data_IF_435694916929
#
_entry.id   IF_435694916929
#
_cell.length_a   1.000
_cell.length_b   1.000
_cell.length_c   1.000
_cell.angle_alpha   90.00
_cell.angle_beta   90.00
_cell.angle_gamma   90.00
#
_symmetry.space_group_name_H-M   'P 1'
#
loop_
_entity.id
_entity.type
_entity.pdbx_description
1 polymer ?
#
# COMPACT_ATOMS: atom_id res chain seq x y z
N UNK A 1 -24.39 -43.16 -55.11
CA UNK A 1 -24.38 -41.92 -55.54
C UNK A 1 -23.26 -41.05 -55.40
N UNK A 2 -22.01 -41.68 -56.01
CA UNK A 2 -21.22 -40.28 -57.33
C UNK A 2 -20.44 -39.58 -56.06
N UNK A 3 -19.36 -39.93 -55.21
CA UNK A 3 -17.98 -39.98 -55.97
C UNK A 3 -17.71 -38.43 -56.65
N UNK A 4 -16.57 -38.02 -55.84
CA UNK A 4 -15.24 -37.60 -57.12
C UNK A 4 -14.41 -36.76 -55.75
N UNK A 5 -13.32 -36.23 -55.62
CA UNK A 5 -11.71 -37.50 -56.45
C UNK A 5 -10.75 -36.62 -55.68
N UNK A 6 -9.80 -37.39 -54.97
CA UNK A 6 -8.20 -37.86 -55.64
C UNK A 6 -7.55 -36.61 -55.71
N UNK A 7 -6.29 -37.19 -54.97
CA UNK A 7 -4.80 -37.03 -55.41
C UNK A 7 -4.04 -37.01 -53.94
N UNK A 8 -3.46 -38.30 -53.72
CA UNK A 8 -2.56 -39.48 -54.44
C UNK A 8 -1.58 -39.81 -53.77
N UNK A 9 -1.08 -41.33 -53.59
CA UNK A 9 -0.10 -41.95 -53.64
C UNK A 9 1.22 -41.85 -53.01
N UNK A 10 1.94 -42.85 -52.43
CA UNK A 10 2.21 -44.47 -52.11
C UNK A 10 3.63 -44.61 -51.89
N UNK A 11 3.63 -45.73 -50.83
CA UNK A 11 4.47 -46.77 -50.35
C UNK A 11 4.81 -46.67 -49.18
N UNK A 12 4.34 -48.00 -48.77
CA UNK A 12 4.81 -48.49 -47.71
C UNK A 12 6.01 -49.98 -48.53
N UNK A 13 7.23 -50.07 -48.31
CA UNK A 13 8.17 -50.99 -49.03
C UNK A 13 8.64 -51.77 -47.69
N UNK A 14 8.04 -53.12 -47.71
CA UNK A 14 8.61 -53.77 -46.44
C UNK A 14 9.69 -54.40 -47.11
N UNK A 15 10.97 -54.61 -46.95
CA UNK A 15 12.37 -55.47 -46.95
C UNK A 15 12.42 -56.01 -45.47
N UNK A 16 12.52 -57.24 -45.12
CA UNK A 16 12.60 -58.28 -43.96
C UNK A 16 14.32 -58.58 -43.90
N UNK A 17 15.00 -58.37 -42.14
CA UNK A 17 16.00 -59.44 -42.40
C UNK A 17 17.57 -58.14 -42.28
N UNK A 18 18.07 -58.29 -41.23
CA UNK A 18 19.27 -58.08 -40.74
C UNK A 18 19.33 -58.03 -39.16
N UNK A 19 19.65 -59.09 -38.41
CA UNK A 19 19.39 -58.95 -36.77
C UNK A 19 21.17 -58.90 -36.66
N UNK A 20 21.05 -57.32 -36.28
CA UNK A 20 22.43 -56.91 -35.50
C UNK A 20 22.18 -56.73 -34.08
N UNK A 21 22.78 -57.19 -33.61
CA UNK A 21 22.79 -56.78 -31.59
C UNK A 21 23.52 -55.24 -31.47
N UNK A 22 22.29 -54.39 -31.17
CA UNK A 22 23.04 -53.09 -30.64
C UNK A 22 23.44 -53.32 -29.46
N UNK A 23 24.82 -52.09 -29.02
CA UNK A 23 24.99 -52.54 -27.99
C UNK A 23 24.01 -51.99 -26.76
N UNK A 24 24.26 -52.48 -25.45
CA UNK A 24 23.41 -52.13 -24.53
C UNK A 24 24.36 -51.03 -24.64
N UNK A 25 23.33 -49.94 -24.69
CA UNK A 25 23.54 -48.81 -24.18
C UNK A 25 22.58 -48.30 -22.51
N UNK A 26 23.49 -48.31 -21.81
CA UNK A 26 23.03 -48.01 -20.64
C UNK A 26 22.12 -46.94 -20.82
N UNK A 27 20.55 -46.96 -20.05
CA UNK A 27 19.28 -45.42 -20.33
C UNK A 27 20.50 -44.41 -19.38
N UNK A 28 20.72 -43.40 -19.97
CA UNK A 28 21.57 -42.09 -19.18
C UNK A 28 19.53 -41.93 -18.27
N UNK A 29 19.78 -41.99 -17.44
CA UNK A 29 18.94 -41.67 -16.28
C UNK A 29 19.25 -40.29 -16.44
N UNK A 30 18.25 -39.08 -16.38
CA UNK A 30 17.92 -37.95 -16.50
C UNK A 30 18.72 -37.65 -15.31
N UNK A 31 19.80 -37.26 -15.17
CA UNK A 31 19.56 -37.21 -13.62
C UNK A 31 18.87 -35.77 -13.41
N UNK A 32 18.13 -35.90 -12.74
CA UNK A 32 17.53 -34.89 -12.17
C UNK A 32 18.05 -33.01 -12.00
N UNK A 33 17.86 -32.11 -12.41
CA UNK A 33 18.87 -31.08 -11.85
C UNK A 33 18.52 -31.18 -10.94
N UNK A 34 19.67 -30.96 -9.99
CA UNK A 34 19.78 -31.39 -8.38
C UNK A 34 18.80 -29.98 -7.91
N UNK A 35 17.58 -29.80 -7.36
CA UNK A 35 16.74 -29.25 -6.72
C UNK A 35 17.77 -28.47 -6.21
N UNK A 36 17.72 -26.99 -6.95
CA UNK A 36 18.93 -25.93 -6.07
C UNK A 36 17.94 -25.89 -4.70
N UNK A 37 18.73 -26.28 -3.89
CA UNK A 37 18.43 -25.74 -2.19
C UNK A 37 18.29 -24.64 -2.21
N UNK A 38 17.61 -23.45 -2.19
CA UNK A 38 18.40 -22.13 -1.83
C UNK A 38 19.18 -21.88 -0.79
N UNK A 39 20.42 -21.09 -0.77
CA UNK A 39 21.21 -20.97 0.24
C UNK A 39 21.23 -19.45 0.72
N UNK A 40 21.14 -19.01 1.98
CA UNK A 40 21.54 -17.96 2.23
C UNK A 40 22.28 -17.48 2.83
N UNK A 41 23.14 -16.84 2.17
CA UNK A 41 24.59 -16.02 2.71
C UNK A 41 24.90 -14.70 3.16
N UNK A 42 25.22 -14.38 4.26
CA UNK A 42 25.62 -13.05 4.17
C UNK A 42 25.98 -12.33 3.78
N UNK A 43 25.44 -10.65 3.01
CA UNK A 43 25.82 -9.75 1.84
C UNK A 43 26.79 -9.09 2.93
N UNK A 44 25.84 -8.26 3.34
CA UNK A 44 26.37 -6.73 3.97
C UNK A 44 25.79 -6.26 5.19
N UNK A 45 26.02 -5.33 6.39
CA UNK A 45 25.22 -4.39 6.68
C UNK A 45 24.90 -2.84 5.90
N UNK A 46 23.95 -2.74 5.86
CA UNK A 46 22.99 -1.44 4.94
C UNK A 46 23.34 -0.16 6.69
N UNK A 47 23.98 0.60 6.45
CA UNK A 47 23.79 1.91 7.51
C UNK A 47 22.39 2.24 7.34
N UNK A 48 21.55 2.50 8.80
CA UNK A 48 20.21 3.05 8.98
C UNK A 48 20.55 4.73 8.49
N UNK A 49 19.71 5.42 8.48
CA UNK A 49 19.12 6.76 8.58
C UNK A 49 17.71 6.96 8.64
N UNK A 50 17.90 7.36 9.93
CA UNK A 50 16.60 7.55 10.01
C UNK A 50 15.47 9.32 10.22
N UNK A 51 15.21 8.89 9.24
CA UNK A 51 13.95 10.18 8.64
C UNK A 51 13.17 10.81 9.67
N UNK A 52 12.29 9.83 10.06
CA UNK A 52 11.17 9.62 10.75
C UNK A 52 10.86 11.01 11.53
N UNK A 53 9.81 11.53 11.68
CA UNK A 53 9.77 12.52 12.46
C UNK A 53 8.90 12.34 13.56
N UNK A 54 7.88 11.46 13.52
CA UNK A 54 7.27 10.87 15.08
C UNK A 54 7.82 9.48 15.49
N UNK A 55 8.98 9.24 15.22
CA UNK A 55 9.45 7.74 15.73
C UNK A 55 10.59 8.42 16.00
N UNK A 56 11.30 7.40 17.06
CA UNK A 56 13.55 7.58 17.12
C UNK A 56 13.63 6.03 17.17
N UNK A 57 14.55 5.89 16.28
CA UNK A 57 15.45 4.76 15.97
C UNK A 57 16.32 4.10 16.17
N UNK A 58 16.52 3.79 17.47
CA UNK A 58 18.03 3.28 18.34
C UNK A 58 19.24 2.53 17.09
N UNK A 59 18.58 2.03 15.81
CA UNK A 59 19.38 0.70 15.61
C UNK A 59 19.83 1.34 14.26
N UNK A 60 22.11 1.66 14.13
CA UNK A 60 22.40 1.91 13.19
C UNK A 60 22.70 1.25 11.85
N UNK A 61 22.24 -0.53 11.93
CA UNK A 61 22.83 -1.07 11.37
C UNK A 61 21.18 -2.48 10.72
N UNK A 62 21.46 -2.97 9.81
CA UNK A 62 20.86 -3.61 9.14
C UNK A 62 21.34 -5.03 8.88
N UNK A 63 21.84 -6.31 8.79
CA UNK A 63 22.39 -6.95 8.01
C UNK A 63 21.21 -7.41 6.88
N UNK A 64 21.74 -7.67 5.66
CA UNK A 64 20.86 -8.30 4.67
C UNK A 64 21.99 -9.24 3.86
N UNK A 65 20.96 -10.07 3.09
CA UNK A 65 21.61 -11.14 2.91
C UNK A 65 21.35 -11.45 1.64
N UNK A 66 21.99 -12.52 0.92
CA UNK A 66 21.74 -13.03 -0.81
C UNK A 66 21.60 -14.64 -0.68
N UNK A 67 19.99 -14.37 -1.46
CA UNK A 67 19.97 -15.91 -2.06
C UNK A 67 20.45 -16.52 -2.76
N UNK A 68 21.07 -18.00 -3.14
CA UNK A 68 21.63 -18.48 -4.13
C UNK A 68 20.65 -18.74 -5.12
N UNK A 69 19.26 -18.40 -5.20
CA UNK A 69 18.42 -18.51 -6.15
C UNK A 69 18.41 -17.00 -6.65
N UNK A 70 18.07 -16.47 -6.07
CA UNK A 70 17.80 -14.89 -6.82
C UNK A 70 18.77 -13.95 -6.84
N UNK A 71 19.58 -13.82 -7.53
CA UNK A 71 20.64 -12.78 -7.86
C UNK A 71 20.03 -11.25 -7.80
N UNK A 72 20.63 -10.21 -7.18
CA UNK A 72 20.76 -8.84 -7.02
C UNK A 72 19.33 -8.50 -6.27
N UNK A 73 18.59 -9.72 -5.52
CA UNK A 73 17.44 -9.00 -4.27
C UNK A 73 18.31 -9.49 -3.12
N UNK A 74 18.09 -8.38 -2.01
CA UNK A 74 18.69 -8.52 -0.71
C UNK A 74 17.05 -9.33 0.05
N UNK A 75 17.42 -9.97 1.53
CA UNK A 75 16.74 -10.46 1.95
C UNK A 75 17.30 -9.89 3.18
N UNK A 76 16.13 -9.84 4.50
CA UNK A 76 16.47 -9.60 5.74
C UNK A 76 16.27 -11.06 6.28
N UNK A 77 16.58 -10.69 7.58
CA UNK A 77 15.83 -12.19 8.64
C UNK A 77 14.78 -11.22 9.35
N UNK A 78 13.86 -11.83 9.29
CA UNK A 78 12.67 -11.04 9.73
C UNK A 78 12.33 -10.52 11.17
N UNK A 79 13.45 -11.20 12.22
CA UNK A 79 13.63 -10.91 13.25
C UNK A 79 14.36 -9.61 13.78
N UNK A 80 15.56 -9.64 13.14
CA UNK A 80 15.96 -8.66 13.00
C UNK A 80 15.68 -7.22 12.57
N UNK A 81 14.54 -7.40 11.39
CA UNK A 81 14.38 -6.43 10.45
C UNK A 81 12.92 -6.07 11.71
N UNK A 82 12.22 -7.12 12.56
CA UNK A 82 11.54 -6.51 13.13
C UNK A 82 11.77 -5.62 14.98
N UNK A 83 13.02 -6.04 15.01
CA UNK A 83 14.07 -5.27 16.13
C UNK A 83 14.52 -3.97 15.75
N UNK A 84 14.43 -3.46 14.46
CA UNK A 84 15.19 -2.62 13.76
C UNK A 84 14.20 -1.36 14.08
N UNK A 85 12.65 -1.93 13.49
CA UNK A 85 11.22 -0.96 13.22
C UNK A 85 10.64 -1.28 14.58
N UNK A 86 11.32 -1.64 15.51
CA UNK A 86 9.90 -1.75 16.78
C UNK A 86 9.35 -0.50 17.53
N UNK A 87 10.14 0.43 17.48
CA UNK A 87 9.58 1.93 18.07
C UNK A 87 8.63 2.65 17.12
N UNK A 88 8.28 1.83 16.17
CA UNK A 88 7.24 2.68 14.74
C UNK A 88 6.38 1.70 14.75
N UNK A 89 6.07 0.18 15.16
CA UNK A 89 5.11 -0.49 14.99
C UNK A 89 4.66 -1.01 16.56
N UNK A 90 3.65 -1.55 16.75
CA UNK A 90 3.05 -2.46 17.89
C UNK A 90 4.02 -3.46 18.75
N UNK A 91 3.64 -3.63 19.81
CA UNK A 91 4.59 -4.27 20.67
C UNK A 91 4.11 -5.98 20.05
N UNK A 92 5.07 -6.36 19.07
CA UNK A 92 4.96 -8.32 18.83
C UNK A 92 5.46 -9.04 19.41
N UNK A 93 5.03 -10.27 19.49
CA UNK A 93 5.04 -11.24 20.36
C UNK A 93 5.54 -12.40 18.96
N UNK A 94 6.61 -12.54 19.14
CA UNK A 94 7.14 -13.91 17.87
C UNK A 94 7.44 -15.34 18.97
N UNK A 95 6.51 -15.98 17.92
CA UNK A 95 6.56 -17.45 18.73
C UNK A 95 7.54 -18.28 17.16
N UNK A 96 8.33 -18.94 17.39
CA UNK A 96 9.04 -20.01 16.65
C UNK A 96 8.77 -21.70 16.64
N UNK A 97 8.47 -22.12 15.47
CA UNK A 97 8.70 -23.94 15.36
C UNK A 97 8.48 -23.51 14.17
N UNK A 98 7.84 -24.82 13.75
CA UNK A 98 8.17 -25.23 12.01
C UNK A 98 7.85 -23.87 11.22
N UNK A 99 6.88 -23.27 11.55
CA UNK A 99 6.32 -21.86 11.50
C UNK A 99 6.82 -20.70 12.10
N UNK A 100 6.92 -19.68 11.36
CA UNK A 100 7.71 -18.15 12.22
C UNK A 100 6.06 -17.65 12.58
N UNK A 101 5.57 -17.15 13.56
CA UNK A 101 4.16 -16.24 13.57
C UNK A 101 4.47 -15.13 14.48
N UNK A 102 4.61 -14.36 13.67
CA UNK A 102 4.38 -12.55 14.16
C UNK A 102 3.03 -12.40 14.77
N UNK A 103 2.90 -12.13 16.34
CA UNK A 103 1.49 -11.73 16.65
C UNK A 103 1.21 -10.17 17.02
N UNK A 104 0.35 -9.34 17.22
CA UNK A 104 -0.17 -8.31 17.94
C UNK A 104 -1.44 -8.72 18.65
N UNK A 105 -1.25 -8.80 20.37
CA UNK A 105 -2.12 -8.97 21.18
C UNK A 105 -3.17 -7.42 21.27
N UNK A 106 -4.68 -7.74 20.97
CA UNK A 106 -5.65 -6.62 21.23
C UNK A 106 -6.48 -7.41 22.17
N UNK A 107 -6.88 -5.79 22.88
CA UNK A 107 -7.58 -6.13 24.29
C UNK A 107 -8.74 -5.83 23.49
N UNK A 108 -10.03 -6.90 24.34
CA UNK A 108 -11.34 -6.60 23.68
C UNK A 108 -11.83 -6.00 25.24
N UNK A 109 -11.14 -6.32 26.28
CA UNK A 109 -11.43 -5.49 27.88
C UNK A 109 -10.28 -5.40 29.04
N UNK A 110 -10.25 -5.13 30.13
CA UNK A 110 -9.42 -5.13 30.88
C UNK A 110 -8.59 -6.83 31.73
N UNK A 111 -9.52 -7.85 30.82
CA UNK A 111 -9.17 -9.04 30.81
C UNK A 111 -8.99 -10.34 29.73
N UNK A 112 -9.17 -9.76 28.74
CA UNK A 112 -9.59 -10.57 27.60
C UNK A 112 -9.02 -9.77 26.38
N UNK A 113 -8.53 -10.49 25.82
CA UNK A 113 -7.67 -10.25 24.40
C UNK A 113 -7.61 -11.47 23.54
N UNK A 114 -7.33 -11.06 22.09
CA UNK A 114 -7.13 -11.91 20.98
C UNK A 114 -5.82 -11.59 20.26
N UNK A 115 -5.73 -12.45 19.53
CA UNK A 115 -4.10 -12.36 19.08
C UNK A 115 -4.31 -11.97 17.02
N UNK A 116 -4.00 -10.76 16.74
CA UNK A 116 -4.15 -11.10 15.00
C UNK A 116 -2.44 -11.46 15.01
N UNK A 117 -2.95 -12.45 14.08
CA UNK A 117 -1.27 -13.47 13.21
C UNK A 117 -0.66 -13.07 12.15
N UNK A 118 0.18 -13.18 12.01
CA UNK A 118 1.33 -13.39 10.39
C UNK A 118 1.54 -14.51 10.51
N UNK A 119 2.28 -15.33 10.01
CA UNK A 119 2.79 -16.76 9.88
C UNK A 119 3.14 -16.29 8.59
N UNK A 120 4.57 -17.17 8.66
CA UNK A 120 5.43 -17.66 8.16
C UNK A 120 5.99 -19.31 7.84
N UNK A 121 5.29 -19.45 7.09
CA UNK A 121 5.85 -21.00 6.74
C UNK A 121 6.54 -21.18 5.47
N UNK A 122 8.06 -20.99 5.33
CA UNK A 122 8.80 -21.56 4.67
C UNK A 122 8.77 -22.91 4.11
N UNK A 123 8.13 -24.16 4.69
CA UNK A 123 7.78 -25.38 3.75
C UNK A 123 6.44 -25.40 2.52
N UNK A 124 6.37 -24.71 2.83
CA UNK A 124 4.86 -24.48 1.94
C UNK A 124 5.01 -22.89 0.72
N UNK A 125 5.69 -22.45 1.48
CA UNK A 125 6.11 -20.68 0.58
C UNK A 125 4.71 -20.61 0.97
N UNK A 126 4.20 -20.26 2.02
CA UNK A 126 3.01 -19.42 2.30
C UNK A 126 3.08 -17.83 3.60
N UNK A 127 2.39 -17.24 3.11
CA UNK A 127 1.92 -16.14 4.29
C UNK A 127 0.56 -16.19 5.12
N UNK A 128 -0.16 -16.72 6.33
CA UNK A 128 -1.05 -16.83 6.27
C UNK A 128 -1.52 -15.94 7.46
N UNK A 129 -2.48 -15.37 7.30
CA UNK A 129 -3.07 -14.12 8.17
C UNK A 129 -4.11 -14.68 8.57
N UNK A 130 -4.56 -14.90 10.22
CA UNK A 130 -5.54 -14.53 11.03
C UNK A 130 -6.56 -14.23 10.54
N UNK A 131 -6.59 -12.88 10.18
CA UNK A 131 -6.74 -11.53 10.49
C UNK A 131 -6.19 -10.69 9.04
N UNK A 132 -6.64 -10.04 7.89
CA UNK A 132 -5.72 -8.85 7.14
C UNK A 132 -5.50 -7.90 7.66
N UNK A 133 -6.75 -7.72 8.77
CA UNK A 133 -6.30 -6.32 9.70
C UNK A 133 -4.86 -6.21 10.23
N UNK A 134 -4.39 -7.22 10.57
CA UNK A 134 -2.52 -7.54 11.13
C UNK A 134 -2.20 -6.10 10.36
N UNK A 135 -1.89 -5.63 9.56
CA UNK A 135 -1.00 -4.85 8.83
C UNK A 135 -1.45 -3.26 9.52
N UNK A 136 -2.72 -2.94 9.13
CA UNK A 136 -2.98 -1.70 9.96
C UNK A 136 -3.26 -1.86 11.49
N UNK A 137 -3.23 -2.98 12.40
CA UNK A 137 -2.79 -3.07 13.78
C UNK A 137 -1.00 -3.02 13.67
N UNK A 138 -0.82 -3.12 13.18
CA UNK A 138 1.28 -2.31 13.20
C UNK A 138 0.84 -1.05 13.38
N UNK A 139 0.37 -0.11 12.83
CA UNK A 139 0.42 0.59 13.19
C UNK A 139 0.04 1.41 15.15
N UNK A 140 0.86 2.25 15.10
CA UNK A 140 1.40 2.88 16.92
C UNK A 140 0.98 4.36 16.49
N UNK A 141 0.28 5.27 17.29
CA UNK A 141 0.23 6.87 17.25
C UNK A 141 2.09 7.01 17.78
N UNK A 142 2.14 8.05 16.58
CA UNK A 142 3.60 8.60 16.94
C UNK A 142 3.39 10.10 17.92
N UNK A 143 4.26 10.88 17.29
CA UNK A 143 4.64 12.21 18.50
C UNK A 143 3.78 12.95 17.88
N UNK A 144 3.21 13.26 16.69
CA UNK A 144 2.55 14.00 16.23
C UNK A 144 1.09 13.78 16.04
N UNK A 145 -0.08 13.52 17.49
CA UNK A 145 -1.07 13.10 16.90
C UNK A 145 -2.46 14.22 16.88
N UNK A 146 -3.39 13.75 16.16
CA UNK A 146 -4.59 14.37 16.09
C UNK A 146 -5.52 14.62 18.15
N UNK A 147 -5.47 15.47 18.47
CA UNK A 147 -5.88 16.24 20.03
C UNK A 147 -7.57 16.04 19.59
N UNK A 148 -8.66 15.08 20.05
CA UNK A 148 -10.29 15.42 19.64
C UNK A 148 -10.72 15.21 20.45
N UNK A 149 -11.88 15.73 21.20
CA UNK A 149 -13.16 16.18 21.68
C UNK A 149 -14.54 15.28 21.32
N UNK A 150 -14.11 14.40 20.00
CA UNK A 150 -14.97 13.41 19.39
C UNK A 150 -14.83 12.20 20.38
N UNK A 151 -16.07 11.42 20.54
CA UNK A 151 -15.96 10.00 21.24
C UNK A 151 -16.48 9.06 20.62
N UNK A 152 -16.52 7.77 20.04
CA UNK A 152 -16.80 7.51 19.64
C UNK A 152 -17.74 6.72 20.57
N UNK A 153 -18.90 6.69 20.22
CA UNK A 153 -20.33 6.49 21.26
C UNK A 153 -20.58 5.05 21.37
N UNK A 154 -20.89 4.26 19.95
CA UNK A 154 -21.16 3.50 19.30
C UNK A 154 -20.31 2.80 17.97
N UNK A 155 -21.13 1.25 18.01
CA UNK A 155 -20.13 0.46 16.57
C UNK A 155 -20.85 -0.46 16.22
N UNK A 156 -21.13 -0.67 15.02
CA UNK A 156 -21.51 -1.37 14.42
C UNK A 156 -20.55 -2.35 13.94
N UNK A 157 -20.06 -3.38 14.03
CA UNK A 157 -19.13 -4.24 12.70
C UNK A 157 -20.07 -5.17 11.77
N UNK A 158 -19.79 -5.44 10.81
CA UNK A 158 -20.23 -6.48 10.17
C UNK A 158 -18.98 -7.19 9.53
N UNK A 159 -18.89 -8.33 10.10
CA UNK A 159 -17.86 -9.71 9.65
C UNK A 159 -17.52 -9.54 8.52
N UNK A 160 -16.23 -10.04 7.69
CA UNK A 160 -16.01 -10.12 6.37
C UNK A 160 -15.06 -11.47 6.18
N UNK A 161 -14.46 -11.53 5.25
CA UNK A 161 -13.69 -12.66 5.29
C UNK A 161 -12.31 -12.22 5.51
N UNK A 162 -11.77 -12.39 6.75
CA UNK A 162 -10.95 -11.85 7.60
C UNK A 162 -9.32 -12.73 7.26
N UNK A 163 -9.86 -13.73 7.63
CA UNK A 163 -8.58 -14.96 7.25
C UNK A 163 -8.22 -14.49 5.62
N UNK A 164 -6.92 -14.66 5.13
CA UNK A 164 -6.25 -14.43 4.04
C UNK A 164 -4.55 -15.88 3.97
N UNK A 165 -4.59 -16.16 3.11
CA UNK A 165 -3.75 -17.15 2.85
C UNK A 165 -3.04 -16.48 1.56
N UNK A 166 -1.69 -16.22 1.51
CA UNK A 166 -1.33 -15.78 -0.17
C UNK A 166 0.11 -16.91 -0.25
N UNK A 167 -0.05 -17.49 -1.20
CA UNK A 167 1.01 -18.83 -1.71
C UNK A 167 1.89 -17.46 -2.88
N UNK A 168 3.48 -17.68 -2.14
CA UNK A 168 4.21 -16.97 -3.02
C UNK A 168 4.74 -17.15 -4.22
N UNK A 169 4.40 -19.08 -4.31
CA UNK A 169 5.28 -19.50 -5.42
C UNK A 169 4.01 -19.10 -6.92
N UNK A 170 3.42 -18.10 -6.65
CA UNK A 170 2.40 -17.95 -7.51
C UNK A 170 3.32 -16.53 -8.29
N UNK A 171 3.94 -15.92 -6.84
CA UNK A 171 5.09 -14.41 -7.16
C UNK A 171 6.39 -14.79 -7.39
N UNK A 172 6.78 -16.16 -7.24
CA UNK A 172 8.19 -16.60 -7.61
C UNK A 172 9.02 -15.38 -5.99
N UNK A 173 8.61 -15.48 -4.70
CA UNK A 173 9.18 -15.24 -4.14
C UNK A 173 9.54 -15.83 -3.17
N UNK A 174 10.45 -16.25 -2.54
CA UNK A 174 10.55 -17.66 -1.00
C UNK A 174 10.66 -16.98 0.06
N UNK A 175 10.20 -17.65 1.13
CA UNK A 175 10.24 -17.70 2.54
C UNK A 175 11.47 -18.89 2.77
N UNK A 176 12.92 -18.25 2.83
CA UNK A 176 14.01 -19.26 3.41
C UNK A 176 14.23 -19.28 4.72
N UNK A 177 13.99 -20.95 5.32
CA UNK A 177 14.01 -21.21 6.57
C UNK A 177 16.28 -21.53 6.32
N UNK A 178 16.69 -20.75 7.31
CA UNK A 178 17.94 -21.63 7.72
C UNK A 178 18.46 -21.70 9.15
N UNK A 179 18.95 -22.31 9.63
CA UNK A 179 19.44 -22.37 11.03
C UNK A 179 19.06 -21.70 12.21
N UNK A 180 17.28 -22.17 12.05
CA UNK A 180 15.94 -21.32 13.03
C UNK A 180 15.79 -20.16 12.74
N UNK A 181 16.40 -19.80 12.13
CA UNK A 181 16.28 -18.36 11.37
C UNK A 181 14.76 -18.10 9.88
N UNK A 182 14.33 -17.17 9.81
CA UNK A 182 13.53 -16.81 8.73
C UNK A 182 14.11 -15.80 8.14
N UNK A 183 14.03 -15.58 6.84
CA UNK A 183 14.16 -14.50 5.69
C UNK A 183 13.36 -14.48 4.72
N UNK A 184 12.51 -13.36 4.19
CA UNK A 184 12.32 -13.03 3.25
C UNK A 184 12.82 -11.60 2.52
N UNK A 185 12.67 -10.96 1.25
CA UNK A 185 13.39 -10.20 0.78
C UNK A 185 12.63 -9.05 1.45
N UNK A 186 13.51 -7.97 1.32
CA UNK A 186 13.57 -6.91 1.89
C UNK A 186 12.44 -5.83 1.64
N UNK A 187 11.91 -5.96 0.57
CA UNK A 187 10.66 -5.21 -0.18
C UNK A 187 9.35 -6.30 0.42
N UNK A 188 9.52 -6.94 0.89
CA UNK A 188 8.42 -7.96 1.21
C UNK A 188 8.39 -7.64 2.57
N UNK A 189 9.35 -7.84 3.58
CA UNK A 189 9.59 -7.04 4.84
C UNK A 189 9.19 -5.38 4.94
N UNK A 190 9.49 -4.77 4.00
CA UNK A 190 8.62 -3.38 3.96
C UNK A 190 7.19 -3.67 3.81
N UNK A 191 6.86 -4.33 3.10
CA UNK A 191 5.38 -4.34 2.75
C UNK A 191 4.06 -4.83 3.74
N UNK A 192 4.84 -6.17 4.49
CA UNK A 192 4.11 -6.88 5.38
C UNK A 192 4.55 -6.28 7.13
N UNK A 193 4.96 -5.57 7.38
CA UNK A 193 6.14 -5.52 9.00
C UNK A 193 5.91 -4.06 9.30
N UNK A 194 6.34 -3.73 8.04
CA UNK A 194 5.95 -1.68 8.35
C UNK A 194 4.47 -1.88 8.52
N UNK A 195 4.14 -0.57 8.90
CA UNK A 195 2.73 -0.47 9.10
C UNK A 195 2.37 0.85 7.98
N UNK A 196 1.17 1.50 7.81
CA UNK A 196 0.25 2.32 7.15
C UNK A 196 1.57 3.66 7.14
N UNK A 197 2.18 3.86 8.60
CA UNK A 197 2.54 4.99 8.89
C UNK A 197 4.43 5.36 9.09
N UNK A 198 5.01 3.50 8.51
CA UNK A 198 6.27 3.36 8.41
C UNK A 198 6.55 2.71 7.08
N UNK A 199 7.55 3.69 6.29
CA UNK A 199 8.35 2.58 5.03
C UNK A 199 9.69 2.81 5.34
N UNK A 200 10.55 1.69 4.26
CA UNK A 200 12.07 1.95 4.61
C UNK A 200 12.07 1.41 3.18
N UNK A 201 13.94 2.54 2.95
CA UNK A 201 13.70 2.52 1.60
C UNK A 201 15.44 2.26 1.69
N UNK A 202 15.87 1.27 0.65
CA UNK A 202 17.20 1.20 0.20
C UNK A 202 17.77 2.19 -0.41
N UNK A 203 18.95 2.80 -0.23
CA UNK A 203 19.67 3.20 -1.43
C UNK A 203 20.78 3.08 -1.38
N UNK A 204 21.53 1.96 -2.14
CA UNK A 204 23.39 1.97 -2.31
C UNK A 204 23.13 1.49 -0.98
N UNK A 205 23.79 1.39 0.08
CA UNK A 205 24.23 1.05 0.95
C UNK A 205 23.82 1.62 2.57
N UNK A 206 22.77 2.21 2.20
CA UNK A 206 21.96 2.76 3.09
C UNK A 206 20.55 2.58 3.02
N UNK A 207 20.13 2.70 4.60
CA UNK A 207 18.36 2.19 4.33
C UNK A 207 18.04 3.49 5.71
N UNK A 208 16.86 3.99 4.60
CA UNK A 208 15.89 5.41 5.16
C UNK A 208 14.71 4.66 5.91
N UNK A 209 14.43 4.84 7.04
CA UNK A 209 13.42 4.92 7.69
C UNK A 209 12.87 6.17 7.81
N UNK A 210 11.45 6.18 6.99
CA UNK A 210 10.74 7.42 6.63
C UNK A 210 9.26 6.97 7.37
N UNK A 211 8.05 7.82 7.88
CA UNK A 211 7.00 7.80 8.41
C UNK A 211 6.15 9.10 8.19
N UNK A 212 6.66 9.80 6.93
CA UNK A 212 5.33 11.14 6.21
C UNK A 212 6.89 11.40 4.98
N UNK A 213 5.08 11.69 3.87
CA UNK A 213 5.49 11.78 2.52
C UNK A 213 6.37 12.76 2.40
N UNK A 214 6.03 14.09 2.84
CA UNK A 214 7.55 15.01 2.89
C UNK A 214 8.85 14.44 2.77
N UNK A 215 9.45 13.75 4.05
CA UNK A 215 10.30 13.46 4.57
C UNK A 215 10.96 12.35 3.39
N UNK A 216 9.80 11.74 2.54
CA UNK A 216 10.57 10.80 1.82
C UNK A 216 10.90 11.56 0.60
N UNK A 217 10.10 12.82 0.27
CA UNK A 217 10.28 13.52 -1.27
C UNK A 217 11.75 14.30 -0.62
N UNK A 218 11.96 14.59 0.45
CA UNK A 218 13.18 15.48 0.65
C UNK A 218 14.41 13.94 0.59
N UNK A 219 14.25 12.58 -0.18
CA UNK A 219 15.44 12.02 -0.39
C UNK A 219 16.25 11.85 -1.42
N UNK A 220 17.43 11.84 -1.80
CA UNK A 220 17.73 11.51 -2.70
C UNK A 220 17.48 10.08 -3.35
N UNK A 221 16.57 10.16 -4.14
CA UNK A 221 15.69 9.16 -4.70
C UNK A 221 16.43 8.49 -6.33
N UNK A 222 16.54 9.00 -7.24
CA UNK A 222 17.51 8.97 -8.16
C UNK A 222 18.57 7.83 -8.03
N UNK A 223 19.02 6.89 -8.52
CA UNK A 223 19.87 6.20 -8.08
C UNK A 223 19.91 5.40 -9.85
N UNK A 224 21.40 5.83 -10.66
CA UNK A 224 21.71 5.04 -11.64
C UNK A 224 21.80 3.52 -11.64
N UNK A 225 21.39 2.92 -12.74
CA UNK A 225 21.66 1.28 -12.54
C UNK A 225 23.15 1.40 -12.67
N UNK A 226 23.92 0.17 -12.06
CA UNK A 226 24.79 -0.12 -12.15
C UNK A 226 25.07 -1.54 -12.82
N UNK A 227 26.21 -1.21 -14.09
CA UNK A 227 26.31 -2.16 -14.94
C UNK A 227 26.27 -3.50 -15.20
N UNK A 228 27.16 -4.06 -13.50
CA UNK A 228 26.57 -5.13 -12.92
C UNK A 228 25.51 -5.74 -13.22
N UNK A 229 24.13 -5.17 -13.07
CA UNK A 229 22.78 -5.65 -12.05
C UNK A 229 22.18 -6.48 -13.32
N UNK A 230 21.66 -7.86 -12.98
CA UNK A 230 20.74 -8.53 -13.60
C UNK A 230 19.48 -7.47 -14.01
N UNK A 231 19.38 -6.91 -14.65
CA UNK A 231 18.20 -5.86 -15.02
C UNK A 231 16.87 -6.46 -15.44
N UNK A 232 16.36 -8.17 -15.80
CA UNK A 232 15.61 -8.76 -16.21
C UNK A 232 15.37 -9.35 -14.53
N UNK A 233 16.16 -9.90 -13.74
CA UNK A 233 15.80 -10.55 -12.29
C UNK A 233 15.00 -8.91 -11.63
N UNK A 234 15.26 -8.06 -12.02
CA UNK A 234 14.95 -6.60 -11.27
C UNK A 234 13.48 -6.63 -12.20
N UNK A 235 13.37 -6.56 -13.43
CA UNK A 235 11.93 -6.52 -13.91
C UNK A 235 11.03 -7.65 -13.34
N UNK A 236 11.47 -9.14 -13.13
CA UNK A 236 10.52 -9.99 -13.05
C UNK A 236 10.23 -9.85 -11.55
N UNK A 237 11.14 -9.64 -10.70
CA UNK A 237 10.68 -8.79 -9.20
C UNK A 237 9.93 -8.21 -9.30
N UNK A 238 10.38 -6.89 -9.78
CA UNK A 238 9.00 -5.66 -9.63
C UNK A 238 7.96 -6.01 -10.13
N UNK A 239 7.68 -6.84 -11.48
CA UNK A 239 6.43 -7.22 -11.43
C UNK A 239 6.30 -8.20 -10.59
N UNK A 240 6.40 -9.01 -10.06
CA UNK A 240 5.96 -10.01 -9.42
C UNK A 240 5.28 -9.20 -7.73
N UNK A 241 6.21 -8.29 -7.39
CA UNK A 241 5.96 -7.69 -6.23
C UNK A 241 4.76 -6.49 -6.86
N UNK A 242 4.18 -5.99 -7.33
CA UNK A 242 3.22 -5.07 -7.72
C UNK A 242 2.22 -5.93 -8.60
N UNK A 243 2.42 -7.46 -8.75
CA UNK A 243 1.26 -8.18 -8.97
C UNK A 243 0.69 -8.69 -7.80
N UNK A 244 2.13 -8.66 -6.81
CA UNK A 244 1.10 -9.15 -5.07
C UNK A 244 0.84 -8.72 -4.42
N UNK A 245 0.90 -7.28 -4.45
CA UNK A 245 0.77 -6.06 -4.03
C UNK A 245 -0.91 -5.58 -4.40
N UNK A 246 -0.88 -5.31 -5.54
CA UNK A 246 -2.83 -5.08 -6.53
C UNK A 246 -3.57 -6.57 -6.31
N UNK A 247 -2.92 -7.70 -6.07
CA UNK A 247 -3.84 -8.96 -5.90
C UNK A 247 -4.43 -8.71 -4.47
N UNK A 248 -3.40 -8.17 -4.13
CA UNK A 248 -4.30 -8.45 -2.07
C UNK A 248 -4.27 -7.17 -1.35
N UNK A 249 -3.45 -6.41 -1.69
CA UNK A 249 -3.06 -5.30 -1.18
C UNK A 249 -4.27 -3.73 -1.68
N UNK A 250 -4.35 -3.69 -2.80
CA UNK A 250 -5.18 -3.14 -3.79
C UNK A 250 -6.78 -3.15 -3.74
N UNK A 251 -7.44 -2.23 -2.82
CA UNK A 251 -8.64 -1.97 -2.79
C UNK A 251 -9.57 -2.11 -3.51
N UNK A 252 -9.19 -1.74 -4.96
CA UNK A 252 -10.16 -1.78 -5.87
C UNK A 252 -10.15 -2.85 -7.08
N UNK A 253 -9.42 -4.18 -6.64
CA UNK A 253 -9.00 -5.15 -8.12
C UNK A 253 -10.76 -5.65 -8.38
N UNK A 254 -11.62 -5.66 -7.33
CA UNK A 254 -13.13 -6.51 -7.20
C UNK A 254 -13.71 -5.39 -8.27
N UNK A 255 -13.76 -3.93 -7.95
CA UNK A 255 -14.51 -3.07 -9.15
C UNK A 255 -14.09 -2.87 -10.52
N UNK A 256 -12.61 -2.70 -10.76
CA UNK A 256 -11.86 -3.02 -11.91
C UNK A 256 -12.64 -4.79 -12.51
N UNK A 257 -12.46 -5.52 -12.02
CA UNK A 257 -13.08 -6.53 -12.35
C UNK A 257 -11.64 -7.65 -12.83
N UNK A 258 -10.79 -7.11 -12.02
CA UNK A 258 -9.30 -8.03 -12.39
C UNK A 258 -9.85 -9.39 -11.56
N UNK A 259 -9.69 -10.41 -11.78
CA UNK A 259 -9.11 -12.09 -11.14
C UNK A 259 -7.81 -12.07 -10.90
N UNK A 260 -6.77 -11.98 -11.71
CA UNK A 260 -5.33 -11.87 -10.96
C UNK A 260 -4.61 -10.44 -11.52
N UNK A 261 -3.69 -9.68 -10.96
CA UNK A 261 -2.99 -8.56 -11.63
C UNK A 261 -1.44 -9.15 -12.24
N UNK A 262 -1.33 -10.89 -11.52
CA UNK A 262 -0.27 -11.23 -12.72
C UNK A 262 -0.46 -11.39 -14.45
N UNK A 263 -2.24 -11.79 -14.62
CA UNK A 263 -2.07 -12.29 -15.66
C UNK A 263 -2.93 -10.83 -16.74
N UNK A 264 -3.60 -9.63 -15.79
CA UNK A 264 -3.72 -8.35 -16.53
C UNK A 264 -2.07 -7.29 -16.71
N UNK A 265 -1.25 -7.71 -15.85
CA UNK A 265 0.18 -7.10 -16.10
C UNK A 265 0.99 -7.76 -17.28
N UNK A 266 0.87 -8.58 -17.04
CA UNK A 266 1.60 -10.17 -18.18
C UNK A 266 0.70 -9.53 -19.83
N UNK A 267 -0.46 -9.62 -19.50
CA UNK A 267 -1.17 -9.15 -21.08
C UNK A 267 -0.88 -7.51 -21.47
N UNK A 268 -0.38 -7.01 -20.53
CA UNK A 268 0.38 -5.59 -21.13
C UNK A 268 1.68 -5.49 -21.39
N UNK A 269 2.37 -6.98 -21.53
CA UNK A 269 3.55 -7.41 -21.36
C UNK A 269 4.27 -6.65 -20.68
N UNK A 270 4.61 -6.51 -19.18
CA UNK A 270 5.06 -6.05 -18.53
C UNK A 270 6.35 -6.94 -18.24
N UNK A 271 6.17 -7.86 -17.84
CA UNK A 271 6.95 -8.94 -17.79
C UNK A 271 8.12 -9.20 -18.81
N UNK A 272 7.68 -8.70 -20.13
CA UNK A 272 8.61 -9.37 -21.15
C UNK A 272 9.48 -7.26 -21.65
N UNK A 273 9.18 -6.64 -20.43
CA UNK A 273 9.59 -5.29 -20.42
C UNK A 273 11.61 -5.70 -20.73
N UNK A 274 11.81 -4.56 -21.57
CA UNK A 274 14.01 -4.86 -22.03
C UNK A 274 14.21 -4.27 -20.91
N UNK A 275 13.74 -3.46 -19.83
CA UNK A 275 14.33 -2.45 -19.30
C UNK A 275 13.41 -2.42 -18.03
N UNK A 276 14.10 -1.65 -16.85
CA UNK A 276 13.38 -1.27 -15.94
C UNK A 276 12.78 -0.06 -16.37
N UNK A 277 13.31 0.88 -17.24
CA UNK A 277 12.76 2.27 -17.73
C UNK A 277 11.36 2.28 -17.82
N UNK A 278 11.33 0.65 -18.88
CA UNK A 278 10.34 0.49 -19.82
C UNK A 278 9.43 0.08 -18.77
N UNK A 279 9.65 -1.03 -18.41
CA UNK A 279 8.31 -1.52 -17.49
C UNK A 279 7.75 -0.40 -16.52
N UNK A 280 8.76 0.65 -15.75
CA UNK A 280 7.89 1.62 -14.94
C UNK A 280 7.61 2.84 -15.63
N UNK A 281 7.33 2.53 -16.72
CA UNK A 281 6.73 3.64 -17.93
C UNK A 281 5.41 2.73 -18.47
N UNK A 282 5.05 1.81 -18.90
CA UNK A 282 4.37 0.91 -18.50
C UNK A 282 3.30 0.78 -17.64
N UNK A 283 3.85 0.67 -16.21
CA UNK A 283 3.37 0.85 -15.12
C UNK A 283 2.41 1.98 -14.71
N UNK A 284 3.79 3.06 -14.77
CA UNK A 284 2.79 4.57 -14.59
C UNK A 284 1.88 4.84 -15.68
N UNK A 285 1.77 3.97 -16.86
CA UNK A 285 0.69 4.19 -18.08
C UNK A 285 -0.68 3.66 -17.62
N UNK A 286 -0.33 2.21 -17.03
CA UNK A 286 -1.43 1.56 -16.41
C UNK A 286 -2.59 2.38 -15.19
N UNK A 287 -1.26 2.71 -14.29
CA UNK A 287 -1.57 3.34 -12.82
C UNK A 287 -2.47 4.60 -13.60
N UNK A 288 -2.42 5.41 -14.46
CA UNK A 288 -2.81 6.69 -14.93
C UNK A 288 -3.90 5.87 -15.86
N UNK A 289 -4.08 4.86 -16.33
CA UNK A 289 -5.37 4.43 -16.90
C UNK A 289 -6.24 4.09 -15.70
N UNK A 290 -5.91 3.71 -14.70
CA UNK A 290 -7.06 2.95 -13.61
C UNK A 290 -8.13 4.09 -13.26
N UNK A 291 -8.00 5.75 -13.90
CA UNK A 291 -8.44 6.65 -13.51
C UNK A 291 -8.99 6.64 -12.32
N UNK A 292 -8.04 6.24 -11.09
CA UNK A 292 -7.98 6.25 -9.66
C UNK A 292 -7.05 7.56 -9.57
N UNK A 293 -7.61 8.56 -8.87
CA UNK A 293 -7.10 9.80 -8.32
C UNK A 293 -6.24 9.29 -6.59
N UNK A 294 -6.58 8.32 -5.92
CA UNK A 294 -6.13 7.61 -4.63
C UNK A 294 -5.23 7.00 -4.89
N UNK A 295 -4.69 6.57 -6.18
CA UNK A 295 -3.45 5.85 -6.35
C UNK A 295 -2.35 6.34 -7.10
N UNK A 296 -1.62 6.36 -7.14
CA UNK A 296 -0.43 7.00 -7.67
C UNK A 296 1.54 6.44 -7.22
N UNK A 297 2.05 6.89 -8.19
CA UNK A 297 3.42 6.31 -7.76
C UNK A 297 4.36 7.39 -7.38
N UNK A 298 4.99 7.72 -6.88
CA UNK A 298 5.44 8.19 -5.46
C UNK A 298 7.44 8.34 -6.69
N UNK A 299 7.73 7.12 -6.86
CA UNK A 299 9.06 7.15 -7.07
C UNK A 299 9.10 5.85 -7.95
N UNK A 300 10.47 5.78 -9.02
CA UNK A 300 10.41 4.55 -9.68
C UNK A 300 11.91 4.20 -9.44
N UNK A 301 12.29 4.52 -8.35
CA UNK A 301 13.50 3.94 -7.89
C UNK A 301 14.98 4.08 -8.71
N UNK A 302 15.21 3.06 -9.41
CA UNK A 302 16.44 3.13 -9.98
C UNK A 302 15.86 3.36 -12.07
N UNK A 303 17.12 4.30 -12.56
CA UNK A 303 16.69 4.65 -13.31
C UNK A 303 15.39 5.97 -13.55
N UNK A 304 14.61 5.78 -12.41
CA UNK A 304 13.70 6.82 -12.20
C UNK A 304 13.47 8.03 -12.76
N UNK A 305 14.88 9.04 -13.49
CA UNK A 305 14.64 10.34 -13.86
C UNK A 305 14.87 9.91 -15.36
N UNK A 306 14.85 8.28 -16.17
CA UNK A 306 14.43 8.04 -17.26
C UNK A 306 13.63 7.26 -17.49
N UNK A 307 12.70 7.30 -16.56
CA UNK A 307 10.99 7.08 -16.85
C UNK A 307 9.96 8.13 -17.96
N UNK A 308 9.26 7.74 -18.60
CA UNK A 308 8.85 8.59 -19.76
C UNK A 308 7.71 9.54 -19.16
N UNK A 309 7.49 10.29 -19.33
CA UNK A 309 6.37 11.35 -18.54
C UNK A 309 5.31 10.71 -19.52
N UNK A 310 4.64 9.55 -18.65
CA UNK A 310 2.77 9.74 -19.46
C UNK A 310 1.90 10.60 -18.55
N UNK A 311 1.05 11.64 -19.56
CA UNK A 311 0.18 12.33 -19.27
C UNK A 311 -0.81 11.72 -18.59
N UNK A 312 -1.09 12.25 -17.04
CA UNK A 312 -1.99 11.78 -16.32
C UNK A 312 -3.66 11.96 -16.75
N UNK A 313 -4.41 11.33 -16.52
CA UNK A 313 -5.99 10.61 -16.86
C UNK A 313 -6.95 12.11 -16.63
N UNK A 314 -7.94 12.52 -17.83
CA UNK A 314 -8.37 13.36 -17.80
C UNK A 314 -9.23 13.70 -16.57
N UNK A 315 -9.95 13.11 -15.55
CA UNK A 315 -9.82 13.65 -14.08
C UNK A 315 -8.73 14.32 -13.48
N UNK A 316 -7.51 14.02 -13.62
CA UNK A 316 -6.37 14.46 -12.95
C UNK A 316 -6.25 16.46 -13.69
N UNK A 317 -6.57 16.11 -15.09
CA UNK A 317 -6.71 17.40 -15.61
C UNK A 317 -7.49 18.21 -15.05
N UNK A 318 -9.01 17.91 -15.04
CA UNK A 318 -10.44 18.62 -14.51
C UNK A 318 -9.84 18.88 -12.83
N UNK A 319 -9.07 18.06 -11.85
CA UNK A 319 -8.81 18.18 -10.77
C UNK A 319 -7.92 19.66 -10.93
N UNK A 320 -6.62 19.73 -11.43
CA UNK A 320 -5.77 20.43 -11.59
C UNK A 320 -6.44 22.34 -11.98
N UNK A 321 -7.28 22.05 -13.04
CA UNK A 321 -8.18 23.03 -13.70
C UNK A 321 -9.02 23.65 -12.41
N UNK A 322 -9.41 22.55 -11.55
CA UNK A 322 -10.48 22.71 -10.98
C UNK A 322 -9.89 24.07 -9.78
N UNK A 323 -8.66 23.43 -8.98
CA UNK A 323 -7.88 23.72 -8.21
C UNK A 323 -6.94 25.66 -8.84
N UNK A 324 -6.84 25.74 -9.99
CA UNK A 324 -6.55 26.46 -10.69
C UNK A 324 -7.64 27.82 -10.51
N UNK A 325 -8.80 27.35 -11.37
CA UNK A 325 -10.24 28.09 -11.39
C UNK A 325 -10.79 28.61 -9.84
N UNK A 326 -10.10 27.64 -9.01
CA UNK A 326 -10.58 28.19 -7.56
C UNK A 326 -9.76 29.20 -6.60
N UNK A 327 -8.49 29.36 -7.86
CA UNK A 327 -7.33 30.17 -6.75
C UNK A 327 -6.64 29.47 -5.73
N UNK A 328 -6.95 28.51 -6.04
CA UNK A 328 -6.17 27.84 -5.11
C UNK A 328 -4.87 28.21 -4.23
N UNK A 329 -4.04 28.08 -5.92
CA UNK A 329 -2.65 28.41 -5.83
C UNK A 329 -1.85 29.59 -4.80
N UNK A 330 -2.99 30.86 -4.86
CA UNK A 330 -2.92 31.73 -3.93
C UNK A 330 -3.12 32.06 -2.77
N UNK A 331 -3.91 30.85 -1.86
CA UNK A 331 -4.38 30.61 -0.79
C UNK A 331 -3.63 30.00 -0.01
N UNK A 332 -2.55 31.08 0.73
CA UNK A 332 -1.53 30.20 1.68
C UNK A 332 -1.95 29.82 2.91
N UNK A 333 -2.78 30.12 3.75
CA UNK A 333 -3.69 29.94 5.03
C UNK A 333 -4.65 28.49 5.01
N UNK A 334 -4.61 27.73 5.91
CA UNK A 334 -5.22 26.83 6.13
C UNK A 334 -6.82 27.41 5.88
N UNK A 335 -6.82 27.98 6.76
CA UNK A 335 -8.08 28.44 7.40
C UNK A 335 -8.43 29.81 7.58
N UNK A 336 -9.40 30.31 7.44
CA UNK A 336 -9.94 31.89 7.20
C UNK A 336 -11.24 31.90 7.63
N UNK A 337 -11.46 32.74 8.68
CA UNK A 337 -12.63 33.37 8.71
C UNK A 337 -13.25 34.70 7.99
N UNK A 338 -14.12 35.26 7.68
CA UNK A 338 -14.66 36.31 6.61
C UNK A 338 -15.91 37.03 7.53
N UNK A 339 -16.28 38.20 7.86
CA UNK A 339 -17.23 38.38 8.04
C UNK A 339 -18.05 39.37 7.17
N UNK A 340 -18.90 39.33 7.04
CA UNK A 340 -19.70 40.46 5.87
C UNK A 340 -21.10 40.61 7.07
N UNK A 341 -21.83 41.63 6.34
CA UNK A 341 -23.28 42.37 6.99
C UNK A 341 -23.97 40.77 7.09
N UNK A 342 -24.40 40.31 6.53
CA UNK A 342 -25.19 39.41 6.54
C UNK A 342 -24.88 38.07 6.37
N UNK A 343 -23.35 37.57 5.99
CA UNK A 343 -23.25 36.46 6.02
C UNK A 343 -21.48 36.31 6.72
N UNK A 344 -21.56 34.83 6.98
CA UNK A 344 -19.87 34.45 7.47
C UNK A 344 -19.15 33.78 5.78
N UNK A 345 -17.92 33.94 5.31
CA UNK A 345 -17.44 32.88 4.79
C UNK A 345 -16.26 32.42 5.28
N UNK A 346 -16.22 30.54 5.67
CA UNK A 346 -15.38 30.25 6.78
C UNK A 346 -14.60 29.48 5.12
N UNK A 347 -13.42 29.78 4.94
CA UNK A 347 -12.20 29.46 4.17
C UNK A 347 -11.59 28.07 4.82
N UNK A 348 -11.70 26.86 4.23
CA UNK A 348 -11.16 25.60 5.02
C UNK A 348 -10.02 24.99 3.57
N UNK A 349 -8.27 25.45 3.36
CA UNK A 349 -7.84 24.96 2.16
C UNK A 349 -7.75 23.54 2.97
N UNK A 350 -7.32 23.45 3.85
CA UNK A 350 -7.20 21.70 4.08
C UNK A 350 -7.61 21.33 5.72
N UNK A 351 -7.76 19.96 5.95
CA UNK A 351 -8.09 20.08 7.51
C UNK A 351 -6.52 19.45 7.54
N UNK A 352 -6.15 19.83 8.63
CA UNK A 352 -4.65 20.16 9.48
C UNK A 352 -4.58 19.45 10.73
N UNK A 353 -3.48 19.56 11.71
CA UNK A 353 -3.51 19.24 13.24
C UNK A 353 -4.44 20.05 14.28
N UNK A 354 -4.14 21.72 13.89
CA UNK A 354 -4.64 22.67 14.02
C UNK A 354 -6.07 22.71 14.04
N UNK A 355 -7.10 22.59 13.38
CA UNK A 355 -8.09 22.63 12.63
C UNK A 355 -8.65 22.75 13.98
N UNK A 356 -8.79 22.07 14.85
CA UNK A 356 -9.76 22.05 16.42
C UNK A 356 -9.78 23.02 16.94
N UNK A 357 -8.29 23.08 17.31
CA UNK A 357 -8.41 24.54 17.75
C UNK A 357 -8.88 26.17 16.99
N UNK A 358 -8.67 25.97 15.57
CA UNK A 358 -8.94 27.20 14.51
C UNK A 358 -10.18 27.14 14.88
N UNK A 359 -11.21 26.13 14.69
CA UNK A 359 -12.62 25.86 14.89
C UNK A 359 -12.95 26.47 16.44
N UNK A 360 -12.51 25.73 17.18
CA UNK A 360 -12.85 26.50 18.59
C UNK A 360 -12.58 27.78 19.04
N UNK A 361 -11.28 28.25 18.41
CA UNK A 361 -11.10 29.77 18.62
C UNK A 361 -12.06 30.82 17.66
N UNK A 362 -12.36 30.57 16.55
CA UNK A 362 -12.94 31.43 15.58
C UNK A 362 -14.38 31.26 15.30
N UNK A 363 -15.13 30.28 15.64
CA UNK A 363 -16.52 29.80 15.35
C UNK A 363 -17.57 29.94 17.21
N UNK A 364 -17.09 30.81 18.07
CA UNK A 364 -17.59 31.10 19.09
C UNK A 364 -17.94 32.70 18.92
N UNK A 365 -18.99 32.58 19.42
CA UNK A 365 -19.92 33.93 19.56
C UNK A 365 -20.54 34.30 18.38
N UNK A 366 -20.24 33.74 17.17
CA UNK A 366 -21.17 34.54 16.21
C UNK A 366 -22.44 34.92 15.89
N UNK A 367 -22.66 35.67 15.47
CA UNK A 367 -23.98 35.68 15.13
C UNK A 367 -24.97 34.91 14.38
N UNK A 368 -25.99 34.49 15.35
CA UNK A 368 -26.82 33.03 14.46
C UNK A 368 -27.61 33.97 13.76
N UNK A 369 -27.86 35.08 13.60
CA UNK A 369 -29.23 35.57 12.34
C UNK A 369 -28.25 35.39 10.98
N UNK A 370 -26.98 35.40 11.19
CA UNK A 370 -26.07 35.18 9.95
C UNK A 370 -26.17 33.97 9.35
N UNK A 371 -25.87 33.90 8.13
CA UNK A 371 -25.24 32.61 7.50
C UNK A 371 -23.96 32.35 7.64
N UNK A 372 -23.73 30.99 7.48
CA UNK A 372 -22.20 30.61 6.92
C UNK A 372 -21.83 29.66 5.86
N UNK A 373 -20.95 30.63 4.74
CA UNK A 373 -20.68 29.58 3.73
C UNK A 373 -19.08 28.85 4.06
N UNK A 374 -19.49 27.68 4.13
CA UNK A 374 -18.13 26.89 4.35
C UNK A 374 -17.25 26.34 2.81
N UNK A 375 -16.21 27.11 2.59
CA UNK A 375 -15.62 27.58 1.54
C UNK A 375 -14.56 26.35 1.13
N UNK A 376 -15.14 25.08 0.41
CA UNK A 376 -14.09 23.91 0.68
C UNK A 376 -13.19 23.76 -1.19
N UNK A 377 -13.95 24.64 -1.87
CA UNK A 377 -13.59 25.07 -3.11
C UNK A 377 -12.40 24.55 -3.28
N UNK A 378 -10.87 24.84 -2.51
CA UNK A 378 -9.59 24.38 -2.55
C UNK A 378 -9.05 23.42 -1.55
N UNK A 379 -9.85 22.86 -0.86
CA UNK A 379 -9.42 21.89 -0.01
C UNK A 379 -9.47 19.97 -0.37
N UNK A 380 -8.05 19.85 -0.85
CA UNK A 380 -7.55 18.46 -1.25
C UNK A 380 -7.69 17.34 -0.27
N UNK A 381 -8.12 17.65 0.95
CA UNK A 381 -8.22 16.73 2.18
C UNK A 381 -7.77 16.82 3.25
N UNK A 382 -7.08 16.06 4.03
CA UNK A 382 -6.16 15.56 5.47
C UNK A 382 -6.87 15.06 6.21
N UNK A 383 -6.66 15.42 7.64
CA UNK A 383 -7.50 14.46 8.75
C UNK A 383 -8.59 14.33 8.58
N UNK A 384 -8.66 12.96 8.77
CA UNK A 384 -10.72 12.26 8.74
C UNK A 384 -11.49 12.72 9.71
N UNK A 385 -10.44 12.81 11.04
CA UNK A 385 -11.07 13.29 12.13
C UNK A 385 -11.60 15.07 12.29
N UNK A 386 -10.49 15.91 11.94
CA UNK A 386 -10.73 16.93 11.74
C UNK A 386 -11.82 17.39 11.02
N UNK A 387 -12.18 16.87 9.53
CA UNK A 387 -13.21 16.93 8.93
C UNK A 387 -14.89 16.49 9.99
N UNK A 388 -14.53 15.75 10.76
CA UNK A 388 -15.75 15.22 11.37
C UNK A 388 -15.98 16.56 12.71
N UNK A 389 -15.06 16.98 13.28
CA UNK A 389 -14.80 17.86 14.08
C UNK A 389 -15.77 19.29 13.69
N UNK A 390 -15.31 19.72 12.44
CA UNK A 390 -16.63 20.88 11.53
C UNK A 390 -18.00 20.22 11.73
N UNK A 391 -18.31 19.01 11.27
CA UNK A 391 -19.85 18.45 11.30
C UNK A 391 -20.28 18.71 12.99
N UNK A 392 -19.78 18.41 13.96
CA UNK A 392 -19.93 18.85 15.19
C UNK A 392 -20.50 20.40 15.88
N UNK A 393 -19.96 20.94 14.94
CA UNK A 393 -20.53 22.86 15.06
C UNK A 393 -21.90 23.18 14.06
N UNK A 394 -22.54 21.89 13.41
CA UNK A 394 -23.45 21.97 12.50
C UNK A 394 -24.91 21.29 13.51
N UNK A 395 -24.12 20.08 13.97
CA UNK A 395 -25.38 19.40 14.65
C UNK A 395 -24.59 19.13 16.28
N UNK A 396 -25.57 18.51 16.94
CA UNK A 396 -25.47 18.13 18.19
C UNK A 396 -26.01 16.97 18.16
N UNK A 397 -26.44 15.89 17.45
CA UNK A 397 -26.56 15.01 16.84
C UNK A 397 -25.40 13.97 17.10
N UNK A 398 -25.61 12.87 17.01
CA UNK A 398 -24.27 11.57 16.72
C UNK A 398 -24.10 12.22 14.92
N UNK A 399 -22.67 11.89 14.79
CA UNK A 399 -22.20 11.69 13.61
C UNK A 399 -21.64 10.02 13.27
N UNK A 400 -22.32 9.78 12.12
CA UNK A 400 -22.61 8.61 11.71
C UNK A 400 -21.19 8.66 10.84
N UNK A 401 -20.45 7.76 10.88
CA UNK A 401 -19.15 7.04 9.45
C UNK A 401 -19.29 5.67 9.22
N UNK A 402 -20.14 5.44 7.94
CA UNK A 402 -19.81 4.09 7.19
C UNK A 402 -18.59 3.82 6.41
N UNK A 403 -17.84 2.70 6.36
CA UNK A 403 -16.90 2.84 5.68
C UNK A 403 -16.72 1.27 5.24
N UNK A 404 -16.19 0.63 4.61
CA UNK A 404 -15.82 -0.87 4.55
C UNK A 404 -13.82 -0.74 4.14
N UNK A 405 -13.47 -1.83 4.51
CA UNK A 405 -12.63 -2.57 4.36
C UNK A 405 -13.02 -3.65 2.46
N UNK A 406 -12.65 -3.13 1.24
CA UNK A 406 -12.83 -4.13 0.36
C UNK A 406 -12.09 -5.74 0.19
N UNK A 407 -10.74 -5.29 0.73
CA UNK A 407 -10.03 -6.78 1.05
C UNK A 407 -10.23 -7.99 1.79
N UNK A 408 -11.09 -7.17 2.63
CA UNK A 408 -11.92 -8.27 3.44
C UNK A 408 -13.44 -8.40 3.27
N UNK A 409 -13.93 -7.22 2.90
CA UNK A 409 -15.61 -7.07 2.44
C UNK A 409 -15.73 -6.67 4.25
N UNK A 410 -15.57 -6.53 5.05
CA UNK A 410 -16.22 -6.17 6.48
C UNK A 410 -16.12 -4.54 6.45
N UNK A 411 -17.22 -4.55 7.37
CA UNK A 411 -17.96 -3.12 7.09
C UNK A 411 -18.53 -2.34 8.50
N UNK A 412 -17.86 -1.55 8.74
CA UNK A 412 -17.98 -0.34 9.79
C UNK A 412 -18.59 0.30 9.78
N UNK A 413 -19.38 0.78 11.07
CA UNK A 413 -20.54 2.08 11.32
C UNK A 413 -20.43 2.41 12.52
N UNK A 414 -19.49 3.61 12.69
CA UNK A 414 -18.83 4.19 13.88
C UNK A 414 -19.68 5.75 14.12
N UNK A 415 -20.30 5.45 15.48
CA UNK A 415 -20.94 6.35 16.02
C UNK A 415 -20.26 8.02 16.83
N UNK A 416 -19.69 8.91 16.30
CA UNK A 416 -19.13 9.94 16.72
C UNK A 416 -20.16 11.06 17.56
N UNK A 417 -19.13 11.24 18.95
CA UNK A 417 -20.40 12.37 19.64
C UNK A 417 -19.55 12.83 19.97
N UNK A 418 -19.77 14.36 20.48
CA UNK A 418 -19.18 15.47 21.80
C UNK A 418 -19.90 15.73 22.63
N UNK A 419 -19.60 15.08 23.94
CA UNK A 419 -20.39 15.85 25.16
C UNK A 419 -20.75 17.42 25.50
N UNK A 420 -19.91 18.44 25.01
CA UNK A 420 -20.14 19.40 25.15
C UNK A 420 -20.92 20.07 23.80
N UNK A 421 -22.25 20.23 24.02
CA UNK A 421 -22.86 20.98 22.80
C UNK A 421 -22.35 22.01 22.51
N UNK A 422 -22.06 21.98 21.06
CA UNK A 422 -20.87 23.45 20.43
C UNK A 422 -21.80 23.65 18.90
N UNK A 423 -23.00 23.02 18.97
CA UNK A 423 -23.51 22.97 17.31
C UNK A 423 -23.82 24.35 17.44
N UNK A 424 -23.80 25.44 16.39
CA UNK A 424 -24.12 26.87 16.27
C UNK A 424 -26.02 27.00 15.16
N UNK A 425 -26.67 27.55 16.16
CA UNK A 425 -27.96 28.08 15.44
C UNK A 425 -28.11 28.65 14.02
N UNK A 426 -26.77 29.03 13.56
CA UNK A 426 -26.34 29.33 12.16
C UNK A 426 -26.72 28.42 11.17
N UNK A 427 -27.25 29.24 9.43
CA UNK A 427 -27.62 28.43 8.57
C UNK A 427 -26.38 28.03 7.90
N UNK A 428 -26.13 26.67 6.78
CA UNK A 428 -24.52 26.78 6.58
C UNK A 428 -25.01 26.38 5.38
N UNK A 429 -24.14 26.52 4.57
CA UNK A 429 -23.76 26.17 2.89
C UNK A 429 -22.11 25.90 2.82
N UNK A 430 -22.55 24.50 2.18
CA UNK A 430 -21.26 24.41 1.48
C UNK A 430 -21.03 24.42 -0.20
N UNK A 431 -19.36 24.92 -0.67
CA UNK A 431 -18.96 25.18 -1.53
C UNK A 431 -18.00 24.16 -2.26
N UNK A 432 -18.51 23.48 -2.99
CA UNK A 432 -17.33 22.74 -3.49
C UNK A 432 -16.99 22.74 -4.94
N UNK A 433 -15.73 22.35 -5.13
CA UNK A 433 -15.37 22.41 -6.87
C UNK A 433 -15.02 20.87 -7.16
N UNK A 434 -14.25 20.00 -8.15
CA UNK A 434 -14.10 19.20 -8.70
C UNK A 434 -12.47 18.87 -8.00
N UNK A 435 -12.01 20.21 -7.14
CA UNK A 435 -11.00 19.81 -6.13
C UNK A 435 -11.32 20.08 -4.64
N UNK A 436 -12.38 19.48 -4.30
CA UNK A 436 -12.79 19.12 -3.02
C UNK A 436 -12.73 17.55 -3.20
N UNK A 437 -11.48 16.96 -2.19
CA UNK A 437 -11.26 15.58 -2.22
C UNK A 437 -10.76 14.48 -0.94
N UNK A 438 -10.65 13.94 -0.80
CA UNK A 438 -10.31 13.10 -0.13
C UNK A 438 -11.46 13.41 1.61
N UNK A 439 -10.57 13.71 2.54
CA UNK A 439 -11.31 14.35 3.81
C UNK A 439 -12.61 15.43 3.54
N UNK A 440 -12.02 16.50 2.78
CA UNK A 440 -13.23 17.21 2.19
C UNK A 440 -14.34 16.40 1.13
N UNK A 441 -14.15 15.69 0.71
CA UNK A 441 -15.32 14.95 0.27
C UNK A 441 -16.10 14.26 1.17
N UNK A 442 -15.44 13.35 2.15
CA UNK A 442 -16.16 12.77 2.98
C UNK A 442 -17.08 13.62 4.25
N UNK A 443 -16.75 14.91 4.41
CA UNK A 443 -17.37 15.93 4.69
C UNK A 443 -18.54 16.36 4.00
N UNK A 444 -18.14 16.55 3.08
CA UNK A 444 -19.53 16.93 1.96
C UNK A 444 -20.49 15.44 1.98
N UNK A 445 -19.86 14.93 1.90
CA UNK A 445 -20.61 13.60 2.03
C UNK A 445 -21.77 13.08 3.22
N UNK A 446 -21.26 13.99 4.03
CA UNK A 446 -21.98 13.84 5.68
C UNK A 446 -23.13 14.55 5.86
N UNK A 447 -22.69 15.96 5.42
CA UNK A 447 -23.57 17.54 5.38
C UNK A 447 -24.55 17.23 4.40
#
# INVERSE_FOLDING_TARGET
MKLYKIFLILMLLFTLFGCEEDPIIDPIIPTDPSEIIPTIEYNRALTIVDRAVDYAFAAETLNVYDNSADEDILYVNIEEFLSMIHEGVADLIIHRTSILSVSIRIMMDETHAYYLTLDFDASENTLHYSDFNFNQALYVEGESSYETDLKVVNGIYTEGQVEKLIDLDNYSMDIIQENNKYYIPLYLANLLLTSDALNVYQVHDTLYIVDDFAAFLDMPLSIPLDDAVNEQNLIESTFNYTALFMDHFYGLKDFYNVDSYLQELSDLNMDEATSIEGFDTLLQTYIYTLDDFHTSIIDYGLNGEQVEMVLPSEKFFEFITDLFLSGSFERTEDFRLIEYPDYYILELNAFTLETQDLLKQNLVDLNPEKDIYIDLTCNTGGSLIAALELVSYMTNDTIILDYSNPSTGEHYTEHYKVFEDRALDNTFYVLTSGATFSAANLFVSIV
#
